data_IF_595508899184
#
_entry.id   IF_595508899184
#
_cell.length_a   1.000
_cell.length_b   1.000
_cell.length_c   1.000
_cell.angle_alpha   90.00
_cell.angle_beta   90.00
_cell.angle_gamma   90.00
#
_symmetry.space_group_name_H-M   'P 1'
#
loop_
_entity.id
_entity.type
_entity.pdbx_description
1 polymer ?
#
# COMPACT_ATOMS: atom_id res chain seq x y z
N UNK A 1 16.26 -34.31 -0.67
CA UNK A 1 16.58 -34.18 0.77
C UNK A 1 16.31 -32.61 0.32
N UNK A 2 15.02 -32.32 0.85
CA UNK A 2 15.10 -30.48 1.16
C UNK A 2 15.75 -30.20 1.80
N UNK A 3 17.02 -29.27 1.88
CA UNK A 3 17.07 -28.81 3.08
C UNK A 3 16.11 -27.52 3.99
N UNK A 4 15.43 -27.85 4.77
CA UNK A 4 14.75 -27.52 6.29
C UNK A 4 15.74 -25.95 5.74
N UNK A 5 15.20 -24.71 5.13
CA UNK A 5 15.61 -23.37 5.14
C UNK A 5 15.60 -23.05 6.99
N UNK A 6 16.48 -22.60 7.45
CA UNK A 6 16.55 -21.88 8.49
C UNK A 6 15.19 -21.07 8.75
N UNK A 7 14.66 -21.48 9.50
CA UNK A 7 13.16 -20.30 10.09
C UNK A 7 13.96 -18.98 11.02
N UNK A 8 14.31 -18.14 10.01
CA UNK A 8 14.49 -16.68 10.68
C UNK A 8 13.40 -16.00 10.97
N UNK A 9 13.34 -16.30 12.49
CA UNK A 9 12.47 -15.27 13.20
C UNK A 9 12.23 -13.89 13.34
N UNK A 10 12.15 -13.21 12.38
CA UNK A 10 11.89 -11.62 11.84
C UNK A 10 11.52 -10.85 13.83
N UNK A 11 12.62 -10.34 14.48
CA UNK A 11 12.20 -9.62 16.02
C UNK A 11 11.55 -8.42 15.36
N UNK A 12 10.21 -7.91 16.27
CA UNK A 12 9.68 -6.88 15.87
C UNK A 12 10.71 -5.50 16.74
N UNK A 13 11.08 -4.74 16.07
CA UNK A 13 11.80 -3.52 16.33
C UNK A 13 11.15 -3.33 17.83
N UNK A 14 12.51 -3.20 18.52
CA UNK A 14 12.15 -2.20 19.63
C UNK A 14 11.80 -1.02 19.86
N UNK A 15 11.26 -0.49 21.05
CA UNK A 15 11.00 0.96 21.09
C UNK A 15 12.16 1.98 20.26
N UNK A 16 12.96 1.57 20.84
CA UNK A 16 14.60 3.16 20.03
C UNK A 16 14.34 2.80 18.51
N UNK A 17 14.49 1.70 17.79
CA UNK A 17 14.88 1.13 16.53
C UNK A 17 13.44 1.55 15.74
N UNK A 18 11.88 1.22 16.83
CA UNK A 18 10.73 1.78 15.69
C UNK A 18 10.61 3.45 15.61
N UNK A 19 11.34 4.10 17.21
CA UNK A 19 10.83 5.26 16.65
C UNK A 19 11.78 6.49 15.69
N UNK A 20 13.00 5.70 15.51
CA UNK A 20 14.76 6.14 14.37
C UNK A 20 13.70 6.09 13.26
N UNK A 21 13.26 4.76 13.21
CA UNK A 21 12.32 4.54 11.34
C UNK A 21 11.78 4.89 11.30
N UNK A 22 10.48 5.71 11.91
CA UNK A 22 9.19 6.36 12.19
C UNK A 22 9.84 7.35 12.14
N UNK A 23 10.91 8.20 12.71
CA UNK A 23 11.39 9.64 12.80
C UNK A 23 12.33 9.98 11.20
N UNK A 24 12.80 8.77 10.55
CA UNK A 24 13.42 8.97 9.24
C UNK A 24 12.15 9.26 7.68
N UNK A 25 11.40 8.57 8.04
CA UNK A 25 10.22 8.73 7.08
C UNK A 25 9.19 9.99 7.43
N UNK A 26 9.06 10.51 8.75
CA UNK A 26 8.02 11.69 9.43
C UNK A 26 8.81 12.79 8.77
N UNK A 27 10.15 12.35 9.43
CA UNK A 27 10.90 14.14 9.83
C UNK A 27 12.08 14.05 9.34
N UNK A 28 12.92 13.20 8.04
CA UNK A 28 14.07 13.33 7.34
C UNK A 28 15.70 12.93 8.63
N UNK A 29 15.02 13.06 9.55
CA UNK A 29 16.04 12.57 10.75
C UNK A 29 15.79 11.24 12.18
N UNK A 30 16.54 10.92 12.53
CA UNK A 30 16.53 9.99 13.31
C UNK A 30 15.70 10.03 14.87
N UNK A 31 15.58 11.49 15.08
CA UNK A 31 14.65 11.88 16.24
C UNK A 31 13.31 12.32 16.09
N UNK A 32 12.10 12.21 16.75
CA UNK A 32 11.25 13.14 16.59
C UNK A 32 11.59 14.64 16.55
N UNK A 33 10.79 15.25 16.03
CA UNK A 33 10.88 17.03 16.11
C UNK A 33 10.23 16.87 17.85
N UNK A 34 11.34 18.39 18.72
CA UNK A 34 10.36 17.98 19.82
C UNK A 34 9.31 18.21 20.48
N UNK A 35 8.83 18.98 18.90
CA UNK A 35 6.86 19.54 19.46
C UNK A 35 6.38 18.31 18.96
N UNK A 36 6.82 17.38 18.04
CA UNK A 36 6.27 15.92 17.72
C UNK A 36 6.28 14.49 19.05
N UNK A 37 7.01 14.69 19.63
CA UNK A 37 7.81 13.59 20.53
C UNK A 37 6.52 13.07 21.12
N UNK A 38 5.47 14.11 22.00
CA UNK A 38 4.47 12.91 22.31
C UNK A 38 3.93 11.75 21.35
N UNK A 39 3.50 12.80 20.12
CA UNK A 39 2.52 12.28 19.41
C UNK A 39 3.32 11.13 18.21
N UNK A 40 4.77 11.10 18.17
CA UNK A 40 6.22 9.80 17.68
C UNK A 40 5.42 8.93 18.51
N UNK A 41 5.84 8.80 20.06
CA UNK A 41 5.34 7.98 20.74
C UNK A 41 3.88 7.23 20.76
N UNK A 42 2.87 7.96 20.50
CA UNK A 42 1.25 7.48 20.16
C UNK A 42 1.87 6.80 18.89
N UNK A 43 2.23 7.59 17.60
CA UNK A 43 2.10 6.52 16.54
C UNK A 43 3.21 4.82 16.53
N UNK A 44 4.14 4.97 17.32
CA UNK A 44 5.20 4.26 17.65
C UNK A 44 4.41 3.18 18.63
N UNK A 45 3.86 3.24 19.69
CA UNK A 45 2.89 2.28 20.59
C UNK A 45 1.50 1.31 19.45
N UNK A 46 0.98 2.59 18.80
CA UNK A 46 -0.02 1.98 17.79
C UNK A 46 0.10 1.26 17.04
N UNK A 47 1.53 1.45 16.48
CA UNK A 47 1.75 0.26 15.51
C UNK A 47 2.73 -1.07 15.62
N UNK A 48 2.93 -0.98 16.68
CA UNK A 48 3.62 -1.95 17.83
C UNK A 48 5.00 -2.63 17.16
N UNK A 49 5.93 -1.80 16.74
CA UNK A 49 6.97 -2.32 16.14
C UNK A 49 6.91 -2.78 14.82
N UNK A 50 5.61 -3.11 13.70
CA UNK A 50 5.52 -3.10 12.53
C UNK A 50 6.15 -2.32 11.68
N UNK A 51 7.35 -2.79 11.04
CA UNK A 51 8.27 -1.79 10.32
C UNK A 51 7.47 -0.99 9.17
N UNK A 52 6.48 -2.09 8.40
CA UNK A 52 5.66 -1.30 7.09
C UNK A 52 4.64 -0.39 8.01
N UNK A 53 4.24 -0.58 8.64
CA UNK A 53 3.33 0.22 9.43
C UNK A 53 4.20 1.80 9.44
N UNK A 54 5.41 1.71 10.44
CA UNK A 54 6.23 2.59 10.85
C UNK A 54 6.48 3.67 9.23
N UNK A 55 7.05 2.90 8.26
CA UNK A 55 7.08 3.30 7.27
C UNK A 55 6.29 4.43 6.51
N UNK A 56 5.12 3.57 6.41
CA UNK A 56 4.05 4.55 5.87
C UNK A 56 3.07 5.32 6.59
N UNK A 57 2.78 4.83 7.83
CA UNK A 57 2.50 6.20 8.50
C UNK A 57 3.65 7.43 8.38
N UNK A 58 4.96 6.78 8.82
CA UNK A 58 5.67 8.18 8.78
C UNK A 58 6.07 8.84 7.30
N UNK A 59 5.98 8.16 6.25
CA UNK A 59 5.41 9.20 5.11
C UNK A 59 4.40 9.74 5.03
N UNK A 60 3.01 8.95 5.59
CA UNK A 60 1.62 9.39 5.69
C UNK A 60 1.44 11.35 6.60
N UNK A 61 2.14 10.85 7.33
CA UNK A 61 2.84 12.21 8.17
C UNK A 61 3.07 13.03 8.06
N UNK A 62 4.37 12.78 7.04
CA UNK A 62 5.23 14.04 6.68
C UNK A 62 4.78 15.24 6.29
N UNK A 63 5.32 16.22 6.71
CA UNK A 63 4.89 17.49 6.49
C UNK A 63 3.23 18.32 7.11
N UNK A 64 2.69 17.31 7.70
CA UNK A 64 1.15 17.48 8.14
C UNK A 64 1.73 18.50 9.96
N UNK A 65 1.13 19.25 10.30
CA UNK A 65 1.08 20.02 11.17
C UNK A 65 0.53 18.84 12.47
N UNK A 66 0.75 19.20 13.94
CA UNK A 66 0.02 19.10 14.81
C UNK A 66 -1.12 18.73 14.93
N UNK A 67 -1.79 19.73 14.68
CA UNK A 67 -3.51 19.56 15.00
C UNK A 67 -4.07 18.49 13.86
N UNK A 68 -2.68 18.12 12.47
CA UNK A 68 -3.64 17.29 11.36
C UNK A 68 -3.03 15.57 11.79
N UNK A 69 -1.93 15.83 12.61
CA UNK A 69 -1.26 14.73 13.35
C UNK A 69 -2.36 13.97 14.40
N UNK A 70 -2.57 14.89 15.65
CA UNK A 70 -3.78 14.55 16.56
C UNK A 70 -5.10 14.16 15.86
N UNK A 71 -5.60 14.68 14.73
CA UNK A 71 -6.77 14.65 13.95
C UNK A 71 -6.45 12.60 13.51
N UNK A 72 -5.76 12.97 12.78
CA UNK A 72 -4.92 11.87 12.19
C UNK A 72 -5.46 10.36 13.25
N UNK A 73 -5.02 10.57 14.51
CA UNK A 73 -4.38 9.82 15.25
C UNK A 73 -5.59 9.61 15.94
N UNK A 74 -6.43 10.46 16.61
CA UNK A 74 -7.72 10.15 16.77
C UNK A 74 -8.56 9.40 16.12
N UNK A 75 -8.56 9.76 14.92
CA UNK A 75 -9.70 8.53 13.86
C UNK A 75 -8.80 7.08 13.89
N UNK A 76 -7.71 7.24 13.79
CA UNK A 76 -7.17 5.34 13.93
C UNK A 76 -7.58 5.06 15.70
N UNK A 77 -7.80 5.73 16.46
CA UNK A 77 -7.89 4.91 17.86
C UNK A 77 -9.50 4.70 18.30
N UNK A 78 -10.29 4.98 17.61
CA UNK A 78 -11.21 4.92 16.76
C UNK A 78 -11.69 3.62 16.40
N UNK A 79 -10.95 2.85 15.62
CA UNK A 79 -10.95 1.75 15.02
C UNK A 79 -10.07 0.76 15.36
N UNK A 80 -9.60 -0.08 16.60
CA UNK A 80 -8.60 -0.63 16.67
C UNK A 80 -8.78 -1.94 16.44
N UNK A 81 -9.51 -2.92 15.51
CA UNK A 81 -9.73 -3.73 15.11
C UNK A 81 -8.52 -4.13 13.67
N UNK A 82 -8.15 -3.37 13.47
CA UNK A 82 -7.50 -3.13 12.23
C UNK A 82 -6.44 -2.12 12.09
N UNK A 83 -5.79 -2.31 12.17
CA UNK A 83 -4.93 -1.16 12.97
C UNK A 83 -3.80 -0.86 11.80
N UNK A 84 -3.37 -1.59 10.91
CA UNK A 84 -2.25 -1.48 9.99
C UNK A 84 -2.97 -1.66 8.68
N UNK A 85 -4.22 -2.46 8.51
CA UNK A 85 -5.05 -2.07 7.64
C UNK A 85 -5.19 -0.43 7.13
N UNK A 86 -6.29 -0.17 8.30
CA UNK A 86 -6.26 1.56 8.17
C UNK A 86 -5.27 2.47 7.89
N UNK A 87 -4.19 2.26 8.39
CA UNK A 87 -3.16 2.82 7.96
C UNK A 87 -2.54 2.72 6.36
N UNK A 88 -2.65 1.66 5.99
CA UNK A 88 -2.37 1.20 4.65
C UNK A 88 -3.47 1.98 3.49
N UNK A 89 -4.77 1.59 3.91
CA UNK A 89 -6.21 2.35 3.91
C UNK A 89 -5.79 3.95 3.09
N UNK A 90 -5.51 4.48 4.35
CA UNK A 90 -5.44 5.96 4.30
C UNK A 90 -4.48 6.40 3.71
N UNK A 91 -3.16 5.67 3.54
CA UNK A 91 -2.18 6.06 2.60
C UNK A 91 -2.71 6.27 1.14
N UNK A 92 -3.21 4.70 0.91
CA UNK A 92 -4.33 4.98 -0.49
C UNK A 92 -5.33 5.92 -0.91
N UNK A 93 -5.98 6.01 0.19
CA UNK A 93 -6.96 7.23 -0.17
C UNK A 93 -6.75 8.54 -0.55
N UNK A 94 -5.28 9.26 0.07
CA UNK A 94 -4.79 9.80 -0.50
C UNK A 94 -4.12 10.25 -1.44
N UNK A 95 -4.22 8.97 -2.41
CA UNK A 95 -3.57 9.23 -3.67
C UNK A 95 -4.76 9.59 -4.72
N UNK A 96 -3.88 10.51 -5.69
CA UNK A 96 -5.23 10.47 -6.71
C UNK A 96 -5.45 9.94 -7.99
N UNK A 97 -6.42 9.86 -8.58
CA UNK A 97 -6.92 8.87 -9.31
C UNK A 97 -6.20 7.85 -10.21
N UNK A 98 -5.00 8.66 -10.56
CA UNK A 98 -4.30 8.14 -11.78
C UNK A 98 -3.08 7.14 -10.94
N UNK A 99 -2.83 7.75 -9.57
CA UNK A 99 -1.79 6.93 -8.90
C UNK A 99 -3.00 5.79 -8.41
N UNK A 100 -4.22 5.81 -7.80
CA UNK A 100 -4.64 4.95 -7.60
C UNK A 100 -4.96 3.05 -8.34
N UNK A 101 -4.73 3.94 -9.78
CA UNK A 101 -4.81 3.21 -10.92
C UNK A 101 -3.61 2.61 -11.02
N UNK A 102 -2.52 3.06 -10.74
CA UNK A 102 -1.22 2.67 -10.38
C UNK A 102 -0.67 1.96 -9.62
N UNK A 103 -1.16 1.54 -8.60
CA UNK A 103 -1.08 1.29 -7.34
C UNK A 103 -2.33 0.06 -7.39
N UNK A 104 -3.47 -0.24 -7.90
CA UNK A 104 -3.68 -1.06 -8.47
C UNK A 104 -3.32 -2.29 -9.17
N UNK A 105 -2.35 -1.65 -10.53
CA UNK A 105 -2.38 -2.52 -11.26
C UNK A 105 -1.16 -2.96 -11.01
N UNK A 106 -0.05 -2.25 -10.17
CA UNK A 106 0.91 -2.96 -9.79
C UNK A 106 0.74 -4.32 -8.49
N UNK A 107 -0.50 -3.15 -7.97
CA UNK A 107 -1.21 -4.89 -6.56
C UNK A 107 -1.22 -5.86 -7.51
N UNK A 108 -1.86 -5.82 -8.37
CA UNK A 108 -2.67 -7.40 -9.27
C UNK A 108 -1.51 -7.22 -10.45
N UNK A 109 -0.84 -7.29 -10.96
CA UNK A 109 0.33 -7.77 -12.51
C UNK A 109 1.15 -7.27 -12.27
N UNK A 110 1.99 -6.08 -11.57
CA UNK A 110 3.28 -5.83 -11.85
C UNK A 110 4.36 -5.64 -10.54
N UNK A 111 3.81 -6.46 -9.62
CA UNK A 111 5.24 -6.97 -9.01
C UNK A 111 6.28 -7.57 -8.97
N UNK A 112 7.53 -7.24 -8.81
CA UNK A 112 8.48 -7.76 -9.71
C UNK A 112 8.91 -7.61 -11.09
N UNK A 113 7.97 -6.60 -11.47
CA UNK A 113 8.13 -6.29 -12.84
C UNK A 113 8.80 -5.08 -13.03
N UNK A 114 10.30 -5.23 -14.34
CA UNK A 114 10.96 -3.96 -14.74
C UNK A 114 10.10 -2.76 -14.75
N UNK A 115 10.53 -1.78 -13.83
CA UNK A 115 10.13 -0.25 -13.95
C UNK A 115 9.76 -0.02 -15.10
N UNK A 116 10.76 0.42 -16.40
CA UNK A 116 10.66 0.55 -17.64
C UNK A 116 9.61 0.19 -18.54
N UNK A 117 9.79 -1.30 -18.33
CA UNK A 117 8.60 -1.86 -18.77
C UNK A 117 6.75 -1.55 -18.66
N UNK A 118 6.99 -1.05 -16.78
CA UNK A 118 5.52 -0.86 -16.28
C UNK A 118 5.13 0.43 -16.77
N UNK A 119 6.37 1.43 -17.14
CA UNK A 119 5.90 2.42 -17.41
C UNK A 119 5.45 2.92 -18.69
N UNK A 120 6.06 2.01 -19.42
CA UNK A 120 5.37 2.07 -21.19
C UNK A 120 3.95 1.76 -20.79
N UNK A 121 3.87 0.47 -20.04
CA UNK A 121 2.26 0.13 -20.82
C UNK A 121 1.38 1.24 -20.18
N UNK A 122 2.07 1.96 -18.68
CA UNK A 122 0.88 2.43 -18.01
C UNK A 122 0.62 3.90 -18.94
N UNK A 123 1.69 4.57 -19.26
CA UNK A 123 2.21 5.61 -19.99
C UNK A 123 1.08 5.50 -21.63
N UNK A 124 1.03 3.99 -21.87
CA UNK A 124 -0.30 4.14 -22.88
C UNK A 124 -1.49 3.99 -22.35
N UNK A 125 -1.58 3.67 -21.57
CA UNK A 125 -3.36 3.76 -20.46
C UNK A 125 -3.25 5.39 -20.27
N UNK A 126 -2.39 6.49 -20.20
CA UNK A 126 -2.49 7.85 -19.92
C UNK A 126 -2.51 8.12 -18.71
N UNK A 127 -1.77 7.13 -17.80
CA UNK A 127 -1.73 7.00 -16.49
C UNK A 127 -0.86 8.06 -15.88
N UNK A 128 0.53 8.68 -16.89
CA UNK A 128 1.56 9.71 -16.57
C UNK A 128 2.56 8.52 -15.34
N UNK A 129 2.60 7.69 -15.75
CA UNK A 129 3.10 6.51 -14.67
C UNK A 129 4.50 6.48 -14.42
N UNK A 130 5.45 7.41 -14.84
CA UNK A 130 6.51 8.11 -13.90
C UNK A 130 6.67 8.69 -13.04
N UNK A 131 5.78 9.47 -13.18
CA UNK A 131 5.38 10.60 -11.94
C UNK A 131 4.53 9.85 -11.13
N UNK A 132 3.37 8.84 -11.02
CA UNK A 132 2.91 7.94 -10.39
C UNK A 132 3.64 6.96 -9.80
N UNK A 133 4.57 6.02 -10.36
CA UNK A 133 5.43 5.47 -9.72
C UNK A 133 6.31 6.40 -8.32
N UNK A 134 6.84 7.62 -9.04
CA UNK A 134 7.39 8.28 -8.06
C UNK A 134 6.97 8.21 -6.63
N UNK A 135 5.55 9.01 -7.13
CA UNK A 135 4.93 8.95 -5.58
C UNK A 135 4.37 7.88 -5.19
N UNK A 136 4.25 6.72 -5.64
CA UNK A 136 4.01 5.61 -4.57
C UNK A 136 5.27 5.26 -4.10
N UNK A 137 6.56 5.30 -4.71
CA UNK A 137 7.67 5.26 -3.36
C UNK A 137 8.03 6.08 -2.99
N UNK A 138 8.00 7.62 -3.00
CA UNK A 138 7.84 8.42 -1.75
C UNK A 138 6.94 8.43 -0.38
N UNK A 139 5.67 7.82 -0.90
CA UNK A 139 4.77 7.50 0.10
C UNK A 139 5.03 6.23 0.47
N UNK A 140 6.17 5.38 0.47
CA UNK A 140 6.19 3.70 0.46
C UNK A 140 5.34 2.89 0.75
N UNK A 141 4.71 2.86 -0.62
CA UNK A 141 3.65 2.16 -1.31
C UNK A 141 4.27 0.93 -2.31
N UNK A 142 5.64 1.39 -2.81
CA UNK A 142 6.22 0.42 -3.26
C UNK A 142 7.54 1.26 -3.06
N UNK A 143 8.42 -0.29 -3.44
CA UNK A 143 9.77 0.48 -3.68
C UNK A 143 10.44 -0.08 -5.37
N UNK A 144 11.92 0.39 -5.22
CA UNK A 144 12.47 0.17 -6.84
C UNK A 144 13.56 -0.57 -5.93
N UNK A 145 13.86 -1.34 -6.60
CA UNK A 145 15.06 -2.37 -6.40
C UNK A 145 15.72 -2.95 -7.58
N UNK A 146 17.20 -2.70 -7.81
CA UNK A 146 17.42 -3.03 -9.31
C UNK A 146 16.73 -2.95 -10.88
N UNK A 147 16.11 -1.25 -10.50
CA UNK A 147 14.74 -1.48 -11.71
C UNK A 147 13.58 -2.03 -11.43
N UNK A 148 13.33 -2.99 -10.47
CA UNK A 148 11.70 -3.91 -10.88
C UNK A 148 11.12 -2.80 -9.49
N UNK A 149 9.86 -3.04 -9.88
CA UNK A 149 8.86 -2.64 -8.51
C UNK A 149 8.34 -3.43 -8.00
N UNK A 150 8.54 -3.36 -6.47
CA UNK A 150 8.35 -3.92 -5.34
C UNK A 150 7.40 -3.98 -4.49
N UNK A 151 6.27 -4.48 -3.87
CA UNK A 151 5.13 -4.07 -3.19
C UNK A 151 4.91 -5.00 -2.35
N UNK A 152 5.23 -4.80 -0.96
CA UNK A 152 4.74 -5.62 0.00
C UNK A 152 3.31 -6.23 0.29
N UNK A 153 3.68 -7.46 0.54
CA UNK A 153 2.50 -8.40 0.64
C UNK A 153 1.44 -7.83 1.22
N UNK A 154 1.33 -7.22 2.30
CA UNK A 154 -0.09 -6.43 2.68
C UNK A 154 -0.16 -5.12 1.80
N UNK A 155 0.70 -4.51 1.31
CA UNK A 155 -0.36 -3.54 0.39
C UNK A 155 -0.56 -4.37 -0.93
N UNK A 156 -0.28 -5.17 -1.29
CA UNK A 156 -0.71 -6.60 -2.34
C UNK A 156 -1.91 -6.95 -2.07
N UNK A 157 -2.41 -7.49 -0.65
CA UNK A 157 -3.34 -7.77 0.02
C UNK A 157 -4.76 -6.43 -0.57
N UNK A 158 -4.39 -5.54 0.42
CA UNK A 158 -4.74 -4.42 -0.02
C UNK A 158 -5.47 -3.89 -1.00
N UNK A 159 -4.59 -3.96 -2.33
CA UNK A 159 -4.69 -3.56 -3.64
C UNK A 159 -5.97 -4.41 -4.39
N UNK A 160 -5.59 -5.89 -4.12
CA UNK A 160 -6.93 -6.86 -4.20
C UNK A 160 -8.28 -6.67 -4.34
N UNK A 161 -8.12 -7.04 -2.68
CA UNK A 161 -9.32 -6.52 -1.67
C UNK A 161 -10.41 -5.02 -2.35
N UNK A 162 -9.56 -4.80 -2.56
CA UNK A 162 -10.60 -3.24 -3.15
C UNK A 162 -10.84 -3.43 -4.32
N UNK A 163 -10.27 -4.09 -5.37
CA UNK A 163 -10.37 -4.41 -6.80
C UNK A 163 -11.38 -5.59 -6.47
N UNK A 164 -11.45 -6.12 -5.58
CA UNK A 164 -12.26 -7.45 -5.27
C UNK A 164 -13.88 -7.06 -4.93
N UNK A 165 -13.77 -5.56 -3.69
CA UNK A 165 -15.25 -5.14 -3.46
C UNK A 165 -15.54 -4.11 -4.74
N UNK A 166 -15.27 -3.65 -5.40
CA UNK A 166 -15.63 -3.19 -6.56
C UNK A 166 -16.35 -4.06 -7.68
N UNK A 167 -16.10 -5.26 -8.06
CA UNK A 167 -16.84 -6.48 -8.24
C UNK A 167 -18.02 -6.58 -7.39
N UNK A 168 -17.82 -6.86 -6.19
CA UNK A 168 -19.15 -6.77 -5.39
C UNK A 168 -20.67 -5.60 -5.72
N UNK A 169 -19.77 -4.71 -5.70
CA UNK A 169 -21.06 -3.54 -5.68
C UNK A 169 -21.66 -3.26 -7.44
N UNK A 170 -20.60 -3.44 -8.39
CA UNK A 170 -21.11 -3.44 -9.74
C UNK A 170 -20.64 -4.96 -10.56
N UNK A 171 -21.44 -5.38 -10.52
CA UNK A 171 -21.37 -6.82 -11.64
C UNK A 171 -21.02 -6.58 -12.96
N UNK A 172 -21.32 -4.90 -13.51
CA UNK A 172 -20.92 -4.76 -14.75
C UNK A 172 -19.43 -4.00 -15.27
N UNK A 173 -18.63 -3.12 -14.23
CA UNK A 173 -17.94 -2.55 -14.23
C UNK A 173 -16.60 -2.90 -13.60
N UNK A 174 -15.98 -4.02 -14.17
CA UNK A 174 -14.61 -4.84 -13.76
C UNK A 174 -13.31 -3.87 -14.28
N UNK A 175 -12.43 -3.67 -13.12
CA UNK A 175 -11.58 -2.57 -13.31
C UNK A 175 -10.42 -3.75 -13.84
N UNK A 176 -10.43 -4.83 -12.93
CA UNK A 176 -8.88 -5.96 -13.61
C UNK A 176 -9.65 -7.35 -13.11
N UNK A 177 -9.34 -8.10 -14.10
CA UNK A 177 -9.76 -9.59 -13.57
C UNK A 177 -8.18 -9.85 -13.16
N UNK A 178 -8.22 -10.06 -11.68
CA UNK A 178 -6.61 -10.22 -11.16
C UNK A 178 -6.85 -12.00 -10.65
N UNK A 179 -8.44 -12.50 -10.79
CA UNK A 179 -8.21 -13.96 -10.08
C UNK A 179 -9.30 -14.72 -11.00
N UNK A 180 -8.73 -15.83 -10.87
CA UNK A 180 -8.80 -16.89 -11.76
C UNK A 180 -10.62 -17.35 -11.69
N UNK A 181 -10.75 -18.13 -10.71
CA UNK A 181 -12.17 -18.04 -10.63
C UNK A 181 -13.16 -17.14 -10.65
N UNK A 182 -12.99 -15.24 -11.14
CA UNK A 182 -13.69 -14.45 -11.37
C UNK A 182 -13.42 -14.59 -12.74
N UNK A 183 -12.23 -14.72 -13.69
CA UNK A 183 -12.02 -14.29 -15.13
C UNK A 183 -12.90 -15.85 -15.39
N UNK A 184 -12.95 -16.56 -14.80
CA UNK A 184 -13.95 -18.10 -15.17
C UNK A 184 -15.32 -17.45 -15.34
N UNK A 185 -15.86 -17.12 -14.38
CA UNK A 185 -17.05 -16.36 -14.07
C UNK A 185 -17.82 -15.39 -15.40
N UNK A 186 -16.58 -14.48 -15.48
CA UNK A 186 -16.74 -13.59 -16.85
C UNK A 186 -16.85 -14.11 -17.93
N UNK A 187 -15.83 -15.02 -18.49
CA UNK A 187 -16.05 -15.65 -19.78
C UNK A 187 -17.05 -16.67 -20.40
N UNK A 188 -17.63 -17.33 -18.59
CA UNK A 188 -18.64 -18.18 -18.94
C UNK A 188 -20.04 -17.08 -19.28
N UNK A 189 -20.18 -15.83 -18.22
CA UNK A 189 -21.26 -15.08 -18.40
C UNK A 189 -21.07 -14.24 -19.97
N UNK A 190 -20.07 -14.31 -20.57
CA UNK A 190 -20.32 -13.96 -21.87
C UNK A 190 -20.43 -14.22 -22.81
N UNK A 191 -19.99 -15.94 -22.87
CA UNK A 191 -20.13 -16.71 -23.53
C UNK A 191 -21.46 -17.09 -23.16
N UNK A 192 -21.90 -17.29 -22.62
CA UNK A 192 -23.81 -17.69 -22.45
C UNK A 192 -24.86 -16.24 -22.99
N UNK A 193 -24.23 -14.93 -22.92
CA UNK A 193 -25.05 -13.86 -23.84
C UNK A 193 -24.82 -14.26 -24.74
N UNK A 194 -23.58 -14.66 -25.52
CA UNK A 194 -23.17 -14.47 -26.90
C UNK A 194 -24.17 -15.72 -27.93
N UNK A 195 -24.39 -16.83 -26.90
CA UNK A 195 -25.29 -18.13 -27.22
C UNK A 195 -26.91 -17.69 -27.32
N UNK A 196 -27.60 -16.77 -26.18
CA UNK A 196 -28.97 -16.50 -26.06
C UNK A 196 -29.10 -15.11 -27.22
N UNK A 197 -28.30 -15.00 -27.73
CA UNK A 197 -28.81 -14.01 -29.28
C UNK A 197 -28.86 -14.49 -30.49
#
# INVERSE_FOLDING_TARGET
MHETDALFEVKKLDHKEATELFSWNAFKQNHPKEDYEKLSNSVVHYVNGLPLGLKVLGCFLYGKTISQWKSELHKMEQEPNQKIQHVLKRSYDELDRTQKQIFLDVACFFNGEDKDFVTRILDACNFFAENGIRVLSDKCLISIIDNNIWMHDLLRHLGRDIVRQEFLEDLGKWSRLCYPDVISRVLIRQMVRAICK
#
